data_IF_783775074750
#
_entry.id   IF_783775074750
#
_cell.length_a   1.000
_cell.length_b   1.000
_cell.length_c   1.000
_cell.angle_alpha   90.00
_cell.angle_beta   90.00
_cell.angle_gamma   90.00
#
_symmetry.space_group_name_H-M   'P 1'
#
loop_
_entity.id
_entity.type
_entity.pdbx_description
1 polymer ?
#
# COMPACT_ATOMS: atom_id res chain seq x y z
N UNK A 1 8.00 3.96 -6.40
CA UNK A 1 7.45 3.38 -5.35
C UNK A 1 6.22 2.42 -5.65
N UNK A 2 6.01 1.08 -5.84
CA UNK A 2 5.31 0.82 -6.12
C UNK A 2 3.77 0.07 -5.19
N UNK A 3 4.40 -0.03 -4.08
CA UNK A 3 3.42 -0.56 -3.16
C UNK A 3 2.74 0.21 -2.05
N UNK A 4 1.24 0.32 -2.36
CA UNK A 4 0.30 0.59 -0.87
C UNK A 4 -0.51 -0.20 -0.02
N UNK A 5 0.16 0.31 0.88
CA UNK A 5 -0.82 -0.72 1.95
C UNK A 5 -1.91 -0.04 2.60
N UNK A 6 -2.85 -0.96 2.50
CA UNK A 6 -3.90 -0.41 3.06
C UNK A 6 -4.51 -1.09 4.45
N UNK A 7 -4.85 -0.89 5.95
CA UNK A 7 -5.22 -1.17 6.90
C UNK A 7 -6.86 -1.02 6.91
N UNK A 8 -7.22 -2.49 6.94
CA UNK A 8 -8.35 -2.86 6.91
C UNK A 8 -8.79 -3.47 8.74
N UNK A 9 -10.08 -3.61 8.64
CA UNK A 9 -10.71 -4.29 9.53
C UNK A 9 -10.17 -6.28 9.33
N UNK A 10 -9.62 -6.86 10.58
CA UNK A 10 -9.50 -8.86 9.92
C UNK A 10 -10.91 -9.13 9.90
N UNK A 11 -11.08 -9.78 8.56
CA UNK A 11 -12.00 -10.32 8.19
C UNK A 11 -12.81 -9.54 6.86
N UNK A 12 -12.46 -8.58 6.52
CA UNK A 12 -12.57 -7.77 5.49
C UNK A 12 -11.35 -7.27 4.34
N UNK A 13 -10.07 -8.38 4.23
CA UNK A 13 -9.11 -7.96 3.72
C UNK A 13 -9.66 -8.43 2.02
N UNK A 14 -10.21 -9.15 1.73
CA UNK A 14 -10.76 -9.66 0.74
C UNK A 14 -12.04 -8.85 -0.14
N UNK A 15 -12.84 -7.46 0.71
CA UNK A 15 -13.74 -7.17 0.45
C UNK A 15 -12.23 -5.75 -0.16
N UNK A 16 -11.73 -5.12 0.75
CA UNK A 16 -11.05 -4.13 0.56
C UNK A 16 -10.26 -4.13 -0.58
N UNK A 17 -9.74 -5.43 -0.56
CA UNK A 17 -8.98 -5.73 -1.77
C UNK A 17 -9.66 -5.66 -3.09
N UNK A 18 -10.82 -6.31 -2.93
CA UNK A 18 -11.62 -6.05 -4.86
C UNK A 18 -11.95 -4.27 -4.48
N UNK A 19 -12.48 -3.51 -3.58
CA UNK A 19 -12.29 -2.02 -3.39
C UNK A 19 -11.43 -1.58 -3.81
N UNK A 20 -10.22 -1.83 -4.03
CA UNK A 20 -8.89 -0.96 -4.27
C UNK A 20 -8.74 -1.04 -5.93
N UNK A 21 -8.85 -2.19 -5.63
CA UNK A 21 -8.49 -3.00 -7.37
C UNK A 21 -9.59 -2.28 -8.20
N UNK A 22 -11.43 -2.35 -7.66
CA UNK A 22 -11.94 -1.73 -8.82
C UNK A 22 -11.64 0.16 -9.11
N UNK A 23 -11.38 0.63 -7.96
CA UNK A 23 -11.25 1.90 -7.72
C UNK A 23 -9.92 2.59 -8.31
N UNK A 24 -8.74 1.77 -8.44
CA UNK A 24 -7.96 2.07 -8.95
C UNK A 24 -7.65 1.50 -10.39
N UNK A 25 -8.49 0.60 -11.15
CA UNK A 25 -8.57 0.11 -12.36
C UNK A 25 -9.84 1.17 -13.04
N UNK A 26 -10.75 2.11 -12.38
CA UNK A 26 -11.48 3.04 -13.01
C UNK A 26 -10.65 3.90 -13.23
N UNK A 27 -9.10 4.69 -12.66
CA UNK A 27 -8.27 5.36 -13.18
C UNK A 27 -6.84 4.91 -13.83
N UNK A 28 -7.40 3.80 -14.46
CA UNK A 28 -6.28 3.35 -15.06
C UNK A 28 -4.70 2.45 -14.66
N UNK A 29 -5.18 2.64 -13.21
CA UNK A 29 -3.68 2.37 -12.70
C UNK A 29 -3.99 0.84 -12.08
N UNK A 30 -3.60 -0.14 -13.13
CA UNK A 30 -3.27 -1.83 -12.63
C UNK A 30 -2.78 -1.94 -11.74
N UNK A 31 -2.76 -3.04 -11.14
CA UNK A 31 -2.09 -4.29 -10.40
C UNK A 31 -2.63 -5.06 -9.50
N UNK A 32 -2.04 -5.92 -8.16
CA UNK A 32 -2.47 -6.61 -8.07
C UNK A 32 -2.49 -6.71 -5.74
N UNK A 33 -3.95 -6.91 -5.77
CA UNK A 33 -3.96 -7.18 -4.29
C UNK A 33 -3.32 -8.13 -3.71
N UNK A 34 -2.37 -7.96 -2.56
CA UNK A 34 -2.03 -9.34 -1.56
C UNK A 34 -3.02 -9.36 -0.58
N UNK A 35 -3.72 -10.34 -0.24
CA UNK A 35 -4.92 -10.34 0.63
C UNK A 35 -3.82 -11.28 1.63
N UNK A 36 -3.83 -11.41 2.47
CA UNK A 36 -3.57 -12.86 4.10
C UNK A 36 -4.99 -12.55 5.02
N UNK A 37 -5.48 -13.48 4.95
CA UNK A 37 -6.64 -13.79 5.82
C UNK A 37 -6.29 -13.48 7.47
N UNK A 38 -6.79 -12.82 8.07
CA UNK A 38 -6.54 -11.92 9.61
C UNK A 38 -5.19 -11.77 9.43
N UNK A 39 -4.87 -10.94 8.76
CA UNK A 39 -4.09 -9.99 9.03
C UNK A 39 -4.38 -8.47 8.78
N UNK A 40 -5.39 -7.96 8.82
CA UNK A 40 -6.00 -6.37 9.09
C UNK A 40 -5.40 -5.42 7.95
N UNK A 41 -4.83 -5.34 6.76
CA UNK A 41 -4.16 -4.99 6.11
C UNK A 41 -4.34 -5.69 4.30
N UNK A 42 -3.56 -5.01 3.29
CA UNK A 42 -3.85 -5.47 2.18
C UNK A 42 -2.92 -4.44 1.72
N UNK A 43 -1.72 -5.32 0.84
CA UNK A 43 -0.79 -4.82 -0.29
C UNK A 43 -1.58 -4.56 -1.50
N UNK A 44 -1.74 -3.78 -2.06
CA UNK A 44 -1.78 -3.31 -3.60
C UNK A 44 -0.12 -3.10 -4.34
N UNK A 45 -0.05 -3.59 -5.21
CA UNK A 45 1.37 -3.74 -5.77
C UNK A 45 0.98 -3.57 -7.06
N UNK A 46 1.19 -2.05 -7.69
CA UNK A 46 0.90 -1.54 -8.59
C UNK A 46 2.01 -1.79 -10.05
N UNK A 47 1.86 -2.20 -11.31
CA UNK A 47 2.69 -2.37 -12.13
C UNK A 47 3.21 -1.66 -12.36
N UNK A 48 3.06 -0.22 -12.60
CA UNK A 48 4.26 0.82 -12.96
C UNK A 48 4.98 1.59 -11.55
N UNK A 49 5.79 2.05 -11.61
CA UNK A 49 6.96 2.15 -10.39
C UNK A 49 6.33 3.60 -9.98
N UNK A 50 5.53 4.29 -10.73
CA UNK A 50 4.89 5.89 -10.23
C UNK A 50 3.53 5.83 -10.04
N UNK A 51 2.50 4.99 -10.30
CA UNK A 51 1.03 4.51 -9.55
C UNK A 51 1.00 4.60 -8.55
N UNK A 52 1.60 4.35 -7.83
CA UNK A 52 1.62 4.33 -6.18
C UNK A 52 1.67 6.02 -5.58
N UNK A 53 2.48 6.10 -6.10
CA UNK A 53 2.32 8.28 -6.20
C UNK A 53 0.61 8.54 -6.76
N UNK A 54 0.43 8.41 -8.04
CA UNK A 54 -0.56 8.85 -8.88
C UNK A 54 -1.90 8.42 -8.06
N UNK A 55 -1.85 6.94 -7.50
CA UNK A 55 -3.22 6.43 -6.92
C UNK A 55 -3.89 7.17 -5.24
N UNK A 56 -2.64 7.19 -4.53
CA UNK A 56 -2.63 8.15 -3.12
C UNK A 56 -3.10 9.89 -3.81
N UNK A 57 -2.88 10.42 -4.56
CA UNK A 57 -3.39 11.54 -5.10
C UNK A 57 -4.70 11.64 -5.86
N UNK A 58 -5.01 10.71 -6.43
CA UNK A 58 -5.87 11.14 -7.54
C UNK A 58 -7.30 10.61 -7.04
N UNK A 59 -7.14 9.10 -6.04
CA UNK A 59 -8.29 8.53 -5.31
C UNK A 59 -8.23 9.07 -4.21
N UNK A 60 -9.95 9.98 -3.69
CA UNK A 60 -9.66 10.48 -2.34
C UNK A 60 -9.98 9.50 -1.57
N UNK A 61 -8.76 9.30 -0.35
CA UNK A 61 -9.61 8.55 0.68
C UNK A 61 -10.26 8.44 1.55
N UNK A 62 -11.87 9.21 1.36
CA UNK A 62 -12.75 9.23 1.75
C UNK A 62 -13.75 8.89 1.21
N UNK A 63 -13.56 8.00 -0.22
CA UNK A 63 -14.12 6.75 -0.98
C UNK A 63 -13.92 5.63 -0.46
N UNK A 64 -13.09 5.66 0.31
CA UNK A 64 -12.79 3.66 0.47
C UNK A 64 -13.25 3.39 1.89
N UNK A 65 -14.31 2.26 2.15
CA UNK A 65 -15.13 2.56 2.87
C UNK A 65 -14.49 1.66 4.02
N UNK A 66 -13.34 -0.06 3.48
CA UNK A 66 -12.75 -0.60 3.87
C UNK A 66 -11.22 -0.49 4.82
N UNK A 67 -10.83 0.58 3.97
CA UNK A 67 -10.12 0.71 4.12
C UNK A 67 -9.79 1.92 5.21
N UNK A 68 -9.17 2.19 7.12
CA UNK A 68 -8.73 2.69 7.65
C UNK A 68 -7.89 4.01 7.80
N UNK A 69 -6.63 3.39 6.93
CA UNK A 69 -5.64 4.59 6.43
C UNK A 69 -4.70 3.64 5.71
N UNK A 70 -4.06 4.29 4.31
CA UNK A 70 -3.05 3.53 3.68
C UNK A 70 -1.90 4.75 3.65
N UNK A 71 -1.09 3.73 3.37
CA UNK A 71 0.11 5.16 3.19
C UNK A 71 1.44 3.90 1.96
N UNK A 72 1.93 4.59 0.83
CA UNK A 72 2.97 4.09 -0.10
C UNK A 72 3.80 3.20 0.49
N UNK A 73 4.43 2.26 0.42
CA UNK A 73 5.71 1.63 0.72
C UNK A 73 6.78 1.72 0.17
N UNK A 74 8.18 2.02 0.07
CA UNK A 74 9.32 1.11 -0.69
C UNK A 74 9.88 -0.01 -0.64
N UNK A 75 10.73 0.04 -0.72
CA UNK A 75 11.52 -1.32 -0.29
C UNK A 75 11.21 -1.50 0.86
N UNK A 76 11.03 -3.20 1.20
CA UNK A 76 10.97 -3.51 2.55
C UNK A 76 12.69 -3.46 3.08
N UNK A 77 12.75 -3.19 4.22
CA UNK A 77 14.05 -2.76 5.01
C UNK A 77 13.81 -3.73 5.92
N UNK A 78 15.19 -4.69 5.54
CA UNK A 78 15.16 -6.04 6.30
C UNK A 78 16.27 -5.58 7.40
N UNK A 79 17.04 -4.64 7.55
CA UNK A 79 17.62 -3.62 8.70
C UNK A 79 16.74 -3.02 10.05
N UNK A 80 16.09 -3.94 10.63
CA UNK A 80 15.52 -2.84 11.80
C UNK A 80 15.47 -3.86 13.07
N UNK A 81 16.43 -4.87 13.07
CA UNK A 81 16.39 -5.51 14.70
C UNK A 81 17.77 -4.79 15.64
N UNK A 82 17.60 -3.90 16.17
CA UNK A 82 18.35 -3.17 17.15
C UNK A 82 18.89 -1.74 16.63
N UNK A 83 18.76 -1.00 17.74
CA UNK A 83 19.24 0.36 17.58
C UNK A 83 18.40 1.66 17.07
N UNK A 84 17.57 2.18 18.11
CA UNK A 84 17.45 3.91 17.64
C UNK A 84 18.25 4.45 17.60
N UNK A 85 18.82 4.77 16.68
CA UNK A 85 19.16 6.05 15.65
C UNK A 85 19.87 6.02 14.59
N UNK A 86 18.37 6.25 14.01
CA UNK A 86 18.30 6.09 12.32
C UNK A 86 19.23 7.10 11.81
N UNK A 87 20.13 6.65 10.55
CA UNK A 87 20.73 7.84 9.90
C UNK A 87 19.90 7.53 9.12
N UNK A 88 20.01 9.20 7.92
CA UNK A 88 18.82 9.40 7.20
C UNK A 88 18.44 8.49 6.45
N UNK A 89 16.97 7.97 6.28
CA UNK A 89 16.15 7.10 5.26
C UNK A 89 16.64 7.24 3.71
N UNK A 90 17.60 8.02 3.28
CA UNK A 90 18.12 8.66 2.22
C UNK A 90 19.08 7.40 1.48
N UNK A 91 20.20 6.30 2.52
CA UNK A 91 20.70 5.38 2.65
C UNK A 91 20.02 4.35 2.02
N UNK A 92 19.31 4.22 2.27
CA UNK A 92 18.42 2.78 1.75
C UNK A 92 17.57 2.56 1.19
N UNK A 93 17.20 4.08 0.38
CA UNK A 93 16.21 4.48 -0.81
C UNK A 93 17.17 4.38 -2.10
N UNK A 94 18.68 3.71 -2.12
CA UNK A 94 19.28 4.00 -3.08
C UNK A 94 20.07 2.28 -3.51
N UNK A 95 18.96 1.57 -3.75
CA UNK A 95 19.37 -0.39 -4.24
C UNK A 95 18.52 -0.25 -5.80
#
# INVERSE_FOLDING_TARGET
>A
MNKVVLLCRPGFEKECAAEITDKAGQREIFGFARVKENAGYVIYECYQPDDGDKLIRELPFSSLIFARQWFVVGNSCSICRQKIVLPPLSACYRA
#
